data_IF_942880146167
#
_entry.id   IF_942880146167
#
_cell.length_a   1.000
_cell.length_b   1.000
_cell.length_c   1.000
_cell.angle_alpha   90.00
_cell.angle_beta   90.00
_cell.angle_gamma   90.00
#
_symmetry.space_group_name_H-M   'P 1'
#
loop_
_entity.id
_entity.type
_entity.pdbx_description
1 polymer ?
#
# COMPACT_ATOMS: atom_id res chain seq x y z
N UNK A 1 4.41 -19.14 14.98
CA UNK A 1 3.32 -18.50 15.49
C UNK A 1 3.54 -16.70 15.25
N UNK A 2 2.94 -15.97 14.92
CA UNK A 2 3.44 -14.62 15.46
C UNK A 2 3.04 -14.39 16.62
N UNK A 3 2.89 -13.64 17.58
CA UNK A 3 2.86 -13.61 19.20
C UNK A 3 1.81 -12.14 18.64
N UNK A 4 0.81 -11.77 19.82
CA UNK A 4 -0.15 -11.17 20.21
C UNK A 4 0.68 -9.26 19.81
N UNK A 5 1.97 -8.97 19.81
CA UNK A 5 2.08 -7.79 19.38
C UNK A 5 2.22 -7.74 18.04
N UNK A 6 3.03 -8.91 17.65
CA UNK A 6 3.66 -8.86 16.23
C UNK A 6 1.96 -8.94 15.10
N UNK A 7 0.98 -9.12 15.52
CA UNK A 7 -0.50 -9.50 15.08
C UNK A 7 -0.72 -7.91 14.97
N UNK A 8 -0.51 -7.09 16.22
CA UNK A 8 -1.39 -5.51 16.08
C UNK A 8 -0.76 -4.61 15.10
N UNK A 9 1.15 -5.14 14.79
CA UNK A 9 1.49 -4.53 13.72
C UNK A 9 1.75 -5.41 12.18
N UNK A 10 0.97 -6.53 11.78
CA UNK A 10 0.90 -6.80 10.63
C UNK A 10 0.73 -5.53 9.71
N UNK A 11 0.18 -4.55 9.79
CA UNK A 11 -0.39 -3.53 9.02
C UNK A 11 0.34 -2.47 8.73
N UNK A 12 1.87 -2.14 9.36
CA UNK A 12 3.07 -1.61 9.47
C UNK A 12 3.94 -1.96 8.72
N UNK A 13 4.12 -0.78 8.08
CA UNK A 13 5.32 -1.05 6.84
C UNK A 13 5.66 0.22 7.12
N UNK A 14 7.19 0.38 6.04
CA UNK A 14 8.15 1.37 5.64
C UNK A 14 7.30 2.63 5.83
N UNK A 15 6.17 2.70 4.57
CA UNK A 15 5.61 3.85 3.57
C UNK A 15 4.01 3.82 5.18
N UNK A 16 3.88 3.75 5.63
CA UNK A 16 2.96 3.52 7.00
C UNK A 16 2.65 2.80 8.40
N UNK A 17 3.33 3.35 9.20
CA UNK A 17 3.62 3.28 10.48
C UNK A 17 3.28 4.38 11.75
N UNK A 18 3.88 3.86 12.53
CA UNK A 18 3.43 5.76 13.84
C UNK A 18 5.09 5.50 13.57
N UNK A 19 5.62 6.84 13.87
CA UNK A 19 6.69 7.23 13.69
C UNK A 19 6.48 7.73 15.37
N UNK A 20 7.11 7.31 16.63
CA UNK A 20 6.57 7.95 17.49
C UNK A 20 4.86 7.61 18.25
N UNK A 21 4.39 9.31 18.49
CA UNK A 21 2.79 9.29 18.43
C UNK A 21 2.17 9.56 17.24
N UNK A 22 2.94 9.68 16.30
CA UNK A 22 1.77 10.63 15.07
C UNK A 22 1.88 8.98 14.06
N UNK A 23 1.18 9.04 13.37
CA UNK A 23 1.11 8.10 12.12
C UNK A 23 1.41 8.63 10.76
N UNK A 24 2.36 8.38 10.33
CA UNK A 24 2.46 8.50 8.67
C UNK A 24 2.31 7.61 7.43
N UNK A 25 1.80 8.18 6.79
CA UNK A 25 1.22 7.67 5.21
C UNK A 25 1.82 8.56 4.00
N UNK A 26 2.88 7.50 3.43
CA UNK A 26 3.36 8.09 2.13
C UNK A 26 4.19 9.35 2.77
N UNK A 27 5.03 9.42 3.84
CA UNK A 27 6.10 10.29 4.13
C UNK A 27 5.00 11.76 4.75
N UNK A 28 3.44 11.54 4.76
CA UNK A 28 3.09 12.94 5.75
C UNK A 28 2.68 12.43 6.96
N UNK A 29 2.74 13.06 7.87
CA UNK A 29 1.43 13.10 8.89
C UNK A 29 -0.03 13.13 8.53
N UNK A 30 -0.17 11.64 9.22
CA UNK A 30 -2.00 11.89 8.78
C UNK A 30 -2.82 12.52 9.50
N UNK A 31 -2.92 12.98 10.50
CA UNK A 31 -3.05 14.21 10.98
C UNK A 31 -3.54 15.47 10.35
N UNK A 32 -2.36 16.21 9.70
CA UNK A 32 -2.21 16.81 9.08
C UNK A 32 -2.92 17.12 7.63
N UNK A 33 -3.01 15.28 7.02
CA UNK A 33 -3.72 15.25 5.74
C UNK A 33 -5.45 15.65 6.18
N UNK A 34 -5.58 15.22 7.53
CA UNK A 34 -7.07 15.03 8.01
C UNK A 34 -7.36 16.73 8.07
N UNK A 35 -6.49 17.25 8.69
CA UNK A 35 -6.79 18.88 8.75
C UNK A 35 -7.17 19.54 7.60
N UNK A 36 -5.98 18.94 6.38
CA UNK A 36 -5.60 20.03 5.48
C UNK A 36 -7.10 19.40 4.40
N UNK A 37 -7.63 18.32 4.22
CA UNK A 37 -8.56 18.04 3.28
C UNK A 37 -9.95 17.70 4.10
N UNK A 38 -10.29 18.04 5.39
CA UNK A 38 -10.88 17.30 6.31
C UNK A 38 -11.42 15.93 6.31
N UNK A 39 -12.72 15.64 7.09
CA UNK A 39 -12.55 14.32 7.19
C UNK A 39 -14.54 13.78 6.98
N UNK A 40 -14.45 12.89 5.96
CA UNK A 40 -14.16 12.10 5.93
C UNK A 40 -12.79 11.79 4.47
N UNK A 41 -11.72 11.81 4.23
CA UNK A 41 -11.11 11.96 3.03
C UNK A 41 -9.94 10.17 3.14
N UNK A 42 -10.26 9.77 1.84
CA UNK A 42 -9.08 8.59 1.54
C UNK A 42 -8.10 9.21 0.27
N UNK A 43 -6.69 8.95 0.90
CA UNK A 43 -5.94 9.26 0.73
C UNK A 43 -5.13 7.86 0.24
N UNK A 44 -4.37 8.43 -1.12
CA UNK A 44 -3.39 7.21 -1.96
C UNK A 44 -2.39 7.25 -2.06
N UNK A 45 -1.06 6.28 -1.79
CA UNK A 45 0.43 6.52 -2.20
C UNK A 45 0.70 5.62 -3.85
N UNK A 46 0.70 6.59 -4.69
CA UNK A 46 0.53 6.12 -5.92
C UNK A 46 2.84 5.38 -6.16
N UNK A 47 3.58 6.02 -5.20
CA UNK A 47 4.87 4.98 -5.10
C UNK A 47 4.27 3.32 -4.91
N UNK A 48 3.23 3.42 -3.32
CA UNK A 48 3.04 2.18 -3.47
C UNK A 48 2.37 1.27 -4.39
N UNK A 49 1.31 1.97 -4.90
CA UNK A 49 0.76 1.20 -6.54
C UNK A 49 1.75 0.74 -7.26
N UNK A 50 2.92 1.66 -7.85
CA UNK A 50 3.77 1.35 -8.24
C UNK A 50 4.63 0.03 -7.70
N UNK A 51 4.86 0.15 -6.36
CA UNK A 51 5.95 -0.83 -5.87
C UNK A 51 5.20 -2.40 -6.01
N UNK A 52 3.87 -2.60 -5.75
CA UNK A 52 2.98 -3.33 -6.06
C UNK A 52 2.59 -3.73 -7.29
N UNK A 53 3.00 -2.61 -8.20
CA UNK A 53 3.04 -3.07 -9.75
C UNK A 53 4.12 -4.24 -9.91
N UNK A 54 5.56 -3.44 -9.52
CA UNK A 54 6.54 -4.43 -10.22
C UNK A 54 6.77 -5.53 -9.28
N UNK A 55 6.64 -5.57 -7.96
CA UNK A 55 6.24 -7.37 -7.47
C UNK A 55 5.31 -8.25 -8.23
N UNK A 56 4.19 -8.01 -8.34
CA UNK A 56 3.22 -8.57 -9.42
C UNK A 56 4.22 -8.81 -10.50
N UNK A 57 4.98 -7.87 -11.31
CA UNK A 57 5.64 -8.40 -12.72
C UNK A 57 6.65 -9.13 -11.96
N UNK A 58 7.69 -9.02 -11.61
CA UNK A 58 8.73 -9.77 -10.72
C UNK A 58 8.68 -11.12 -10.60
N UNK A 59 7.60 -11.47 -9.73
CA UNK A 59 6.54 -12.67 -9.46
C UNK A 59 6.05 -13.47 -10.70
N UNK A 60 5.54 -12.38 -11.84
CA UNK A 60 5.16 -12.82 -13.50
C UNK A 60 6.07 -13.72 -14.00
N UNK A 61 7.63 -12.49 -13.51
CA UNK A 61 8.83 -12.73 -14.64
C UNK A 61 9.30 -14.29 -14.49
N UNK A 62 9.47 -14.74 -12.92
CA UNK A 62 10.65 -15.65 -12.66
C UNK A 62 9.06 -16.80 -12.24
N UNK A 63 7.99 -16.55 -12.86
CA UNK A 63 7.23 -17.89 -12.62
C UNK A 63 7.84 -18.28 -14.45
N UNK A 64 8.30 -17.70 -15.28
CA UNK A 64 8.48 -17.91 -16.84
C UNK A 64 7.86 -18.83 -16.93
N UNK A 65 6.14 -18.27 -17.61
CA UNK A 65 5.39 -18.82 -18.29
C UNK A 65 5.37 -19.01 -20.07
N UNK A 66 5.14 -20.30 -20.24
CA UNK A 66 5.61 -20.50 -22.15
C UNK A 66 5.11 -18.80 -23.06
N UNK A 67 3.92 -18.36 -22.44
CA UNK A 67 3.07 -17.70 -23.65
C UNK A 67 3.12 -16.23 -22.82
N UNK A 68 3.93 -15.80 -22.08
CA UNK A 68 4.34 -14.47 -21.51
C UNK A 68 3.12 -14.48 -20.49
N UNK A 69 2.83 -12.57 -20.32
CA UNK A 69 1.60 -12.38 -19.66
C UNK A 69 0.87 -11.23 -19.74
N UNK A 70 -0.04 -10.54 -19.33
CA UNK A 70 -0.75 -9.62 -19.58
C UNK A 70 -1.43 -9.16 -17.97
N UNK A 71 -0.90 -8.29 -17.03
CA UNK A 71 -1.80 -7.73 -15.99
C UNK A 71 -2.73 -6.64 -16.30
N UNK A 72 -3.89 -7.48 -15.78
CA UNK A 72 -5.16 -6.23 -15.67
C UNK A 72 -5.55 -6.08 -14.54
N UNK A 73 -5.87 -4.59 -14.13
CA UNK A 73 -5.99 -4.25 -12.73
C UNK A 73 -8.05 -4.45 -12.56
N UNK A 74 -7.88 -5.25 -11.64
CA UNK A 74 -9.77 -5.23 -11.28
C UNK A 74 -10.51 -4.05 -10.67
N UNK A 75 -10.78 -3.08 -11.78
CA UNK A 75 -11.25 -2.17 -11.33
C UNK A 75 -12.57 -2.29 -10.24
N UNK A 76 -12.62 -3.21 -10.04
CA UNK A 76 -13.96 -3.38 -8.89
C UNK A 76 -13.19 -3.45 -7.43
N UNK A 77 -11.84 -3.45 -7.24
CA UNK A 77 -11.37 -3.21 -6.05
C UNK A 77 -10.90 -1.69 -5.68
N UNK A 78 -10.54 -0.48 -6.96
CA UNK A 78 -10.51 0.40 -7.02
C UNK A 78 -10.33 1.33 -7.81
N UNK A 79 -11.47 1.79 -8.30
CA UNK A 79 -12.12 2.79 -9.33
C UNK A 79 -11.41 4.22 -9.43
N UNK A 80 -10.70 4.76 -8.51
CA UNK A 80 -10.54 5.93 -8.17
C UNK A 80 -8.74 6.21 -7.65
N UNK A 81 -8.05 4.66 -7.67
CA UNK A 81 -6.58 4.56 -8.16
C UNK A 81 -5.61 4.25 -9.48
#
# INVERSE_FOLDING_TARGET
>A
MMNAEESQRWWQRDDLAYRGEELFFADNSVSVLAQRFGSPAFVYSFARVRDNLERVHAALRDANLPVGYTLLYAMKANRFA
#
